data_IF_093692654235
#
_entry.id   IF_093692654235
#
_cell.length_a   1.000
_cell.length_b   1.000
_cell.length_c   1.000
_cell.angle_alpha   90.00
_cell.angle_beta   90.00
_cell.angle_gamma   90.00
#
_symmetry.space_group_name_H-M   'P 1'
#
loop_
_entity.id
_entity.type
_entity.pdbx_description
1 polymer ?
#
# COMPACT_ATOMS: atom_id res chain seq x y z
N UNK A 1 5.70 17.90 5.85
CA UNK A 1 6.19 16.91 5.18
C UNK A 1 5.39 17.00 3.61
N UNK A 2 6.23 16.75 2.81
CA UNK A 2 5.97 16.39 1.40
C UNK A 2 5.94 14.83 0.87
N UNK A 3 5.14 14.92 0.41
CA UNK A 3 4.68 13.21 -0.05
C UNK A 3 4.81 13.21 -1.43
N UNK A 4 5.60 12.57 -2.56
CA UNK A 4 6.07 12.42 -3.73
C UNK A 4 5.01 11.46 -4.20
N UNK A 5 3.85 11.57 -5.28
CA UNK A 5 3.24 10.36 -5.74
C UNK A 5 2.15 10.51 -4.62
N UNK A 6 1.00 10.10 -5.14
CA UNK A 6 -0.46 9.72 -4.46
C UNK A 6 -1.20 8.43 -5.22
N UNK A 7 0.27 7.60 -5.07
CA UNK A 7 -0.09 6.00 -5.32
C UNK A 7 -0.18 5.40 -3.92
N UNK A 8 -0.07 3.57 -4.28
CA UNK A 8 -0.52 2.46 -3.10
C UNK A 8 0.05 2.99 -2.26
N UNK A 9 1.53 3.63 -1.77
CA UNK A 9 1.99 3.97 -0.97
C UNK A 9 2.49 5.26 -0.19
N UNK A 10 1.64 6.16 -0.93
CA UNK A 10 1.79 7.68 -0.74
C UNK A 10 0.26 7.97 -0.33
N UNK A 11 -0.98 7.55 -0.61
CA UNK A 11 -1.92 7.56 0.03
C UNK A 11 -1.91 7.76 1.60
N UNK A 12 -1.22 6.16 1.95
CA UNK A 12 -1.27 5.80 3.68
C UNK A 12 -0.29 6.63 3.95
N UNK A 13 1.13 6.92 3.30
CA UNK A 13 1.98 7.56 4.18
C UNK A 13 1.37 8.96 4.66
N UNK A 14 0.54 10.03 3.59
CA UNK A 14 -0.17 10.80 4.09
C UNK A 14 -0.97 10.83 5.04
N UNK A 15 -1.87 9.67 4.90
CA UNK A 15 -3.11 9.16 5.98
C UNK A 15 -2.68 9.45 7.37
N UNK A 16 -1.28 8.39 7.82
CA UNK A 16 -0.62 8.06 8.94
C UNK A 16 0.22 9.62 9.17
N UNK A 17 0.57 10.23 8.17
CA UNK A 17 1.49 11.19 9.18
C UNK A 17 0.15 12.15 9.38
N UNK A 18 -0.49 12.46 8.75
CA UNK A 18 -1.69 13.51 9.17
C UNK A 18 -2.14 13.16 10.45
N UNK A 19 -2.47 11.65 10.84
CA UNK A 19 -3.15 11.09 12.06
C UNK A 19 -2.03 11.42 13.11
N UNK A 20 -0.51 11.36 12.89
CA UNK A 20 0.01 11.95 13.89
C UNK A 20 0.69 13.83 13.91
N UNK A 21 -0.19 14.16 13.65
CA UNK A 21 -0.40 15.70 13.77
C UNK A 21 -0.02 16.09 12.71
N UNK A 22 1.35 15.95 11.50
CA UNK A 22 1.41 16.53 10.61
C UNK A 22 0.71 17.13 9.51
N UNK A 23 1.03 18.39 8.78
CA UNK A 23 0.49 18.77 7.36
C UNK A 23 1.28 18.23 6.37
N UNK A 24 0.43 17.62 5.69
CA UNK A 24 1.41 17.32 4.43
C UNK A 24 0.61 18.27 3.51
N UNK A 25 1.64 17.77 2.34
CA UNK A 25 1.53 18.42 1.17
C UNK A 25 2.01 16.73 0.12
N UNK A 26 0.89 16.26 -0.65
CA UNK A 26 1.13 15.18 -1.44
C UNK A 26 0.97 16.01 -2.86
N UNK A 27 2.12 15.62 -3.64
CA UNK A 27 2.14 15.71 -4.97
C UNK A 27 1.88 14.89 -6.12
N UNK A 28 1.41 14.74 -7.06
CA UNK A 28 1.15 13.80 -8.21
C UNK A 28 1.34 14.33 -9.31
N UNK A 29 2.09 13.87 -10.73
CA UNK A 29 2.28 14.12 -11.59
C UNK A 29 0.46 13.77 -12.60
N UNK A 30 0.07 12.86 -11.75
CA UNK A 30 -1.18 12.13 -12.86
C UNK A 30 -2.42 13.75 -12.40
N UNK A 31 -3.29 13.44 -12.76
CA UNK A 31 -4.73 13.73 -13.07
C UNK A 31 -5.65 13.38 -11.30
N UNK A 32 -5.15 12.46 -11.13
CA UNK A 32 -6.00 11.52 -10.11
C UNK A 32 -4.89 10.94 -9.60
N UNK A 33 -5.73 10.34 -8.07
CA UNK A 33 -4.67 9.89 -7.05
C UNK A 33 -5.04 8.45 -7.30
N UNK A 34 -4.16 7.23 -6.58
CA UNK A 34 -4.49 6.38 -6.80
C UNK A 34 -2.93 5.37 -7.96
N UNK A 35 -2.48 6.04 -8.60
CA UNK A 35 -1.75 5.41 -9.74
C UNK A 35 -2.02 4.01 -10.18
N UNK A 36 -0.92 3.61 -10.19
CA UNK A 36 -1.75 1.67 -10.58
C UNK A 36 -2.65 0.76 -10.06
N UNK A 37 -3.24 1.40 -9.04
CA UNK A 37 -4.34 1.32 -8.46
C UNK A 37 -5.37 0.96 -9.53
N UNK A 38 -5.41 1.83 -10.39
CA UNK A 38 -6.34 2.17 -11.52
C UNK A 38 -6.56 0.59 -12.13
N UNK A 39 -5.11 0.20 -12.23
CA UNK A 39 -4.92 -0.82 -13.53
C UNK A 39 -5.08 -1.97 -13.17
N UNK A 40 -4.29 -2.14 -11.96
CA UNK A 40 -3.75 -3.58 -11.09
C UNK A 40 -5.17 -4.60 -10.47
N UNK A 41 -4.75 -5.82 -10.77
CA UNK A 41 -5.77 -6.87 -10.53
C UNK A 41 -5.96 -6.47 -8.67
N UNK A 42 -4.74 -6.01 -7.80
CA UNK A 42 -4.90 -5.44 -6.72
C UNK A 42 -4.84 -6.36 -5.75
N UNK A 43 -3.94 -7.40 -5.96
CA UNK A 43 -3.62 -8.59 -5.58
C UNK A 43 -2.66 -8.54 -4.49
N UNK A 44 -3.36 -9.14 -2.93
CA UNK A 44 -2.07 -8.80 -2.06
C UNK A 44 -1.96 -10.22 -1.37
N UNK A 45 -1.13 -10.26 -0.91
CA UNK A 45 -0.99 -11.62 0.05
C UNK A 45 -0.39 -10.91 1.51
N UNK A 46 -1.27 -11.97 2.02
CA UNK A 46 -1.09 -11.94 3.86
C UNK A 46 -1.31 -13.50 4.48
N UNK A 47 -0.52 -13.61 5.40
CA UNK A 47 -0.09 -14.25 6.31
C UNK A 47 -0.74 -13.94 7.77
N UNK A 48 -1.07 -15.14 8.48
CA UNK A 48 -1.78 -14.57 9.92
C UNK A 48 -3.05 -13.58 10.31
N UNK A 49 -4.08 -13.43 8.66
CA UNK A 49 -4.78 -12.16 9.38
C UNK A 49 -6.18 -12.67 9.96
N UNK A 50 -6.77 -11.68 10.42
CA UNK A 50 -8.34 -12.15 10.94
C UNK A 50 -8.94 -13.02 9.93
N UNK A 51 -8.98 -12.97 9.03
CA UNK A 51 -9.69 -13.62 7.76
C UNK A 51 -9.35 -14.78 7.81
N UNK A 52 -7.75 -15.73 7.64
CA UNK A 52 -7.49 -16.58 7.86
C UNK A 52 -8.35 -17.53 8.72
N UNK A 53 -7.55 -16.70 10.57
CA UNK A 53 -8.17 -17.43 11.69
C UNK A 53 -9.66 -17.48 11.61
N UNK A 54 -10.67 -16.06 11.00
CA UNK A 54 -12.15 -17.00 11.01
C UNK A 54 -12.71 -18.24 9.86
N UNK A 55 -11.66 -18.42 9.02
CA UNK A 55 -11.82 -19.58 8.58
C UNK A 55 -10.62 -21.22 8.97
N UNK A 56 -10.15 -20.80 10.05
CA UNK A 56 -9.44 -22.16 10.70
C UNK A 56 -8.62 -22.48 9.61
N UNK A 57 -7.96 -21.17 9.38
CA UNK A 57 -6.63 -21.19 8.23
C UNK A 57 -5.69 -20.81 9.42
N UNK A 58 -4.68 -22.20 9.71
CA UNK A 58 -3.57 -21.11 10.13
C UNK A 58 -2.35 -21.13 9.94
N UNK A 59 -1.49 -20.35 9.85
CA UNK A 59 -0.33 -19.26 9.02
C UNK A 59 0.36 -18.17 9.98
N UNK A 60 1.04 -17.87 8.84
CA UNK A 60 2.53 -17.02 10.07
C UNK A 60 3.47 -16.29 8.92
N UNK A 61 3.70 -15.28 9.47
CA UNK A 61 4.63 -14.40 8.33
C UNK A 61 5.88 -15.10 8.41
N UNK A 62 6.38 -16.21 9.57
CA UNK A 62 7.55 -17.04 9.08
C UNK A 62 6.91 -17.93 7.93
N UNK A 63 6.30 -18.77 7.67
CA UNK A 63 5.74 -19.54 6.79
C UNK A 63 5.48 -18.70 5.56
N UNK A 64 4.86 -17.90 5.40
CA UNK A 64 5.01 -16.60 4.46
C UNK A 64 6.56 -16.32 3.89
N UNK A 65 7.60 -15.92 5.11
CA UNK A 65 8.92 -16.00 4.46
C UNK A 65 9.56 -17.00 3.98
N UNK A 66 9.29 -17.92 4.53
CA UNK A 66 10.14 -19.23 3.85
C UNK A 66 9.30 -19.62 2.69
N UNK A 67 7.72 -19.33 1.76
CA UNK A 67 7.40 -19.00 0.73
C UNK A 67 7.89 -18.85 -0.33
N UNK A 68 8.09 -17.36 0.09
CA UNK A 68 8.58 -16.20 -0.93
C UNK A 68 9.94 -16.41 -0.90
N UNK A 69 10.53 -16.87 0.06
CA UNK A 69 12.51 -17.16 0.08
C UNK A 69 12.47 -18.69 -1.27
N UNK A 70 11.60 -19.75 -1.03
CA UNK A 70 11.82 -20.60 -1.71
C UNK A 70 11.05 -20.15 -3.51
N UNK A 71 9.94 -19.35 -3.59
CA UNK A 71 9.41 -19.08 -4.65
C UNK A 71 10.67 -18.63 -5.14
N UNK A 72 11.18 -17.48 -4.94
CA UNK A 72 12.54 -16.55 -5.42
C UNK A 72 13.43 -17.04 -5.97
N UNK A 73 13.47 -18.43 -5.50
CA UNK A 73 15.10 -18.95 -5.64
C UNK A 73 16.13 -18.13 -5.41
N UNK A 74 15.95 -17.29 -4.06
CA UNK A 74 17.71 -17.02 -3.86
C UNK A 74 17.02 -15.50 -4.41
N UNK A 75 16.68 -15.16 -5.47
CA UNK A 75 16.52 -13.70 -6.03
C UNK A 75 16.40 -12.55 -4.81
N UNK A 76 15.48 -12.43 -4.53
CA UNK A 76 14.89 -11.74 -3.40
C UNK A 76 15.68 -11.69 -2.43
N UNK A 77 15.64 -10.02 -1.77
CA UNK A 77 16.30 -9.65 -0.57
C UNK A 77 15.67 -10.30 0.14
N UNK A 78 16.27 -10.63 1.30
CA UNK A 78 15.41 -11.11 2.59
C UNK A 78 15.25 -10.19 3.70
N UNK A 79 15.73 -9.09 3.57
CA UNK A 79 15.09 -7.87 4.46
C UNK A 79 14.14 -7.70 4.52
N UNK A 80 14.10 -6.98 3.08
CA UNK A 80 12.80 -6.77 2.23
C UNK A 80 11.54 -7.20 2.52
N UNK A 81 11.93 -8.92 1.90
CA UNK A 81 10.89 -10.03 2.40
C UNK A 81 10.55 -9.91 3.64
N UNK A 82 10.82 -9.81 4.96
CA UNK A 82 11.16 -10.13 6.14
C UNK A 82 9.98 -8.66 6.81
N UNK A 83 10.87 -7.45 5.78
CA UNK A 83 9.50 -6.53 6.49
C UNK A 83 8.31 -6.41 5.61
N UNK A 84 8.00 -6.47 4.45
CA UNK A 84 6.76 -6.63 3.85
C UNK A 84 6.09 -8.05 4.46
N UNK A 85 6.42 -9.28 4.74
CA UNK A 85 5.54 -10.42 5.50
C UNK A 85 5.57 -10.15 7.09
N UNK A 86 6.12 -9.38 7.45
CA UNK A 86 5.60 -9.21 8.98
C UNK A 86 4.63 -7.99 9.28
N UNK A 87 4.39 -6.87 8.32
CA UNK A 87 3.22 -6.48 8.08
C UNK A 87 2.78 -6.16 7.53
N UNK A 88 2.49 -7.63 6.42
CA UNK A 88 1.27 -7.83 5.60
C UNK A 88 -0.13 -8.07 6.24
N UNK A 89 -0.17 -8.71 7.49
CA UNK A 89 -1.18 -9.60 8.21
C UNK A 89 -2.04 -7.66 8.71
N UNK A 90 -1.22 -7.13 9.20
CA UNK A 90 -1.48 -5.44 9.63
C UNK A 90 -2.01 -4.76 9.15
N UNK A 91 -1.68 -4.69 7.74
CA UNK A 91 -1.94 -3.45 6.13
C UNK A 91 -3.37 -4.03 5.96
N UNK A 92 -3.74 -5.67 5.70
CA UNK A 92 -4.50 -5.69 5.42
C UNK A 92 -5.83 -5.92 6.37
N UNK A 93 -5.78 -6.40 7.72
CA UNK A 93 -6.74 -6.20 8.54
C UNK A 93 -6.91 -5.04 8.85
N UNK A 94 -6.25 -3.70 8.34
CA UNK A 94 -6.25 -2.58 8.33
C UNK A 94 -7.18 -2.05 7.11
N UNK A 95 -7.30 -3.26 5.80
CA UNK A 95 -8.35 -2.25 5.04
C UNK A 95 -9.58 -3.00 5.17
N UNK A 96 -9.34 -3.86 5.81
CA UNK A 96 -10.92 -4.86 6.23
C UNK A 96 -11.73 -4.12 6.92
N UNK A 97 -10.85 -3.60 7.97
CA UNK A 97 -11.49 -2.52 9.20
C UNK A 97 -12.00 -1.60 8.69
N UNK A 98 -11.41 -0.63 7.95
CA UNK A 98 -11.86 0.16 6.67
C UNK A 98 -12.78 0.43 5.71
N UNK A 99 -13.21 -1.17 5.26
CA UNK A 99 -14.42 -1.29 4.27
C UNK A 99 -13.89 -2.40 3.20
N UNK A 100 -13.01 -2.43 2.87
CA UNK A 100 -11.86 -3.39 1.86
C UNK A 100 -13.20 -4.93 2.25
N UNK A 101 -13.69 -4.85 0.93
CA UNK A 101 -14.31 -6.13 0.79
C UNK A 101 -13.45 -7.42 -0.12
N UNK A 102 -13.22 -8.47 -0.04
CA UNK A 102 -12.48 -9.40 -0.61
C UNK A 102 -13.76 -10.41 -1.82
N UNK A 103 -13.52 -10.78 -2.42
CA UNK A 103 -14.26 -11.95 -3.12
C UNK A 103 -14.67 -12.71 -2.30
N UNK A 104 -15.62 -13.79 -2.62
CA UNK A 104 -16.15 -14.80 -1.39
C UNK A 104 -15.71 -15.90 -1.11
N UNK A 105 -14.54 -16.54 -2.03
CA UNK A 105 -13.92 -17.66 -1.83
C UNK A 105 -12.50 -17.37 -1.22
N UNK A 106 -11.93 -16.20 -1.07
CA UNK A 106 -10.89 -15.97 -0.44
C UNK A 106 -10.46 -15.95 1.05
N UNK A 107 -9.01 -16.42 1.56
CA UNK A 107 -7.89 -16.27 0.57
C UNK A 107 -8.05 -17.56 -0.25
N UNK A 108 -7.00 -17.46 -1.53
CA UNK A 108 -6.49 -18.37 -2.29
C UNK A 108 -5.46 -18.78 -2.38
N UNK A 109 -4.88 -19.64 -2.91
CA UNK A 109 -3.27 -20.42 -3.18
C UNK A 109 -2.47 -19.61 -4.17
N UNK A 110 -3.51 -19.11 -5.32
CA UNK A 110 -2.98 -18.28 -6.64
C UNK A 110 -2.50 -19.12 -7.57
N UNK A 111 -2.33 -19.01 -8.99
CA UNK A 111 -1.82 -20.08 -9.85
C UNK A 111 -0.80 -19.30 -10.92
N UNK A 112 -0.39 -17.98 -10.42
CA UNK A 112 0.54 -16.95 -11.51
C UNK A 112 1.86 -17.74 -11.13
N UNK A 113 2.28 -17.97 -10.27
CA UNK A 113 3.71 -18.93 -9.72
C UNK A 113 3.18 -19.78 -8.95
N UNK A 114 4.52 -20.60 -8.95
CA UNK A 114 4.46 -22.18 -7.82
C UNK A 114 3.90 -21.92 -6.54
N UNK A 115 2.63 -22.36 -6.11
CA UNK A 115 1.97 -21.96 -5.07
C UNK A 115 2.65 -22.07 -3.31
N UNK A 116 2.14 -20.96 -3.25
CA UNK A 116 2.73 -20.90 -1.36
C UNK A 116 1.71 -22.41 -1.01
N UNK A 117 2.02 -22.51 0.52
CA UNK A 117 2.18 -23.54 1.02
C UNK A 117 0.84 -23.28 1.76
N UNK A 118 0.26 -21.91 1.91
CA UNK A 118 -1.03 -21.79 2.30
C UNK A 118 -1.45 -20.54 1.48
N UNK A 119 -3.32 -20.59 1.92
CA UNK A 119 -4.08 -19.40 0.76
C UNK A 119 -3.68 -18.23 1.62
N UNK A 120 -3.01 -17.38 0.48
CA UNK A 120 -2.98 -16.04 1.32
C UNK A 120 -3.13 -14.87 0.28
N UNK A 121 -3.79 -15.52 -1.08
CA UNK A 121 -4.06 -14.21 -2.04
C UNK A 121 -5.38 -13.56 -1.81
N UNK A 122 -5.23 -12.30 -1.67
CA UNK A 122 -7.16 -11.76 -1.54
C UNK A 122 -6.72 -10.70 -2.52
N UNK A 123 -8.11 -10.16 -3.45
CA UNK A 123 -8.27 -9.19 -4.03
C UNK A 123 -10.20 -8.73 -4.11
N UNK A 124 -10.10 -7.82 -4.10
CA UNK A 124 -11.99 -7.12 -4.22
C UNK A 124 -12.02 -6.99 -5.83
N UNK A 125 -13.69 -7.19 -6.13
CA UNK A 125 -14.41 -7.40 -7.15
C UNK A 125 -13.45 -6.87 -8.18
N UNK A 126 -13.09 -5.24 -7.43
CA UNK A 126 -12.90 -4.13 -8.82
C UNK A 126 -11.45 -4.60 -8.60
N UNK A 127 -10.56 -5.00 -8.42
CA UNK A 127 -9.54 -5.08 -8.20
C UNK A 127 -8.60 -4.01 -7.37
N UNK A 128 -7.76 -3.45 -8.23
CA UNK A 128 -7.07 -1.90 -7.20
C UNK A 128 -7.45 -1.16 -6.88
N UNK A 129 -8.76 -0.89 -7.41
CA UNK A 129 -10.18 0.27 -7.91
C UNK A 129 -10.95 -0.56 -6.29
N UNK A 130 -10.50 -1.21 -5.60
CA UNK A 130 -11.58 -1.94 -4.83
C UNK A 130 -10.40 -1.09 -3.04
N UNK A 131 -9.25 -1.35 -3.62
CA UNK A 131 -8.47 -0.69 -2.31
C UNK A 131 -8.22 1.32 -2.22
N UNK A 132 -8.36 1.72 -3.54
CA UNK A 132 -8.18 2.83 -3.50
C UNK A 132 -9.77 3.01 -3.59
N UNK A 133 -10.80 2.68 -3.24
CA UNK A 133 -11.63 3.38 -2.85
C UNK A 133 -11.68 3.36 -1.16
N UNK A 134 -11.28 2.53 -0.22
CA UNK A 134 -10.99 2.18 0.91
C UNK A 134 -10.09 3.80 1.21
N UNK A 135 -8.70 3.53 0.92
CA UNK A 135 -8.10 4.71 0.43
C UNK A 135 -8.13 6.13 0.10
N UNK A 136 -9.29 6.21 -0.85
CA UNK A 136 -9.95 7.20 -0.88
C UNK A 136 -11.04 7.80 0.31
N UNK A 137 -11.60 7.26 1.05
CA UNK A 137 -12.62 7.52 2.04
C UNK A 137 -11.65 7.65 2.89
N UNK A 138 -10.54 7.34 3.43
CA UNK A 138 -9.82 7.39 4.52
C UNK A 138 -8.77 8.33 4.14
N UNK A 139 -8.56 8.93 3.12
CA UNK A 139 -7.79 10.00 3.27
C UNK A 139 -8.76 11.40 3.51
N UNK A 140 -10.16 11.36 3.06
CA UNK A 140 -11.04 12.66 2.62
C UNK A 140 -11.04 13.69 3.99
N UNK A 141 -11.11 12.72 5.00
CA UNK A 141 -11.27 13.76 6.49
C UNK A 141 -9.91 14.80 6.43
N UNK A 142 -8.65 13.90 6.37
CA UNK A 142 -7.91 14.89 6.43
C UNK A 142 -7.46 16.25 5.06
N UNK A 143 -8.41 15.73 4.24
CA UNK A 143 -8.18 17.04 2.91
C UNK A 143 -9.32 18.20 3.65
N UNK A 144 -10.37 17.18 3.51
CA UNK A 144 -11.36 18.38 4.41
C UNK A 144 -11.19 19.25 5.47
N UNK A 145 -10.17 18.62 6.27
CA UNK A 145 -9.78 19.75 7.41
C UNK A 145 -8.19 20.52 7.13
N UNK A 146 -7.83 20.25 5.83
CA UNK A 146 -6.68 21.05 5.31
C UNK A 146 -5.34 20.54 6.02
N UNK A 147 -5.59 19.14 6.33
CA UNK A 147 -4.25 18.74 7.01
C UNK A 147 -3.84 17.97 6.23
N UNK A 148 -4.50 17.69 4.78
CA UNK A 148 -3.49 17.15 3.67
C UNK A 148 -4.07 17.54 2.49
N UNK A 149 -2.87 18.91 1.83
CA UNK A 149 -2.77 19.31 0.59
C UNK A 149 -2.69 18.03 -0.60
N UNK A 150 -3.76 18.46 -1.43
CA UNK A 150 -3.38 17.52 -2.39
C UNK A 150 -3.15 18.29 -3.54
N UNK A 151 -2.15 18.19 -4.88
CA UNK A 151 -1.82 18.92 -5.80
C UNK A 151 -1.56 17.95 -6.94
N UNK A 152 -2.67 17.53 -7.66
CA UNK A 152 -2.68 17.28 -8.96
C UNK A 152 -1.94 17.88 -9.70
N UNK A 153 -1.87 17.13 -11.21
CA UNK A 153 -1.14 17.42 -12.87
C UNK A 153 0.67 18.40 -12.47
N UNK A 154 0.91 17.79 -11.01
CA UNK A 154 2.29 18.52 -10.58
C UNK A 154 3.29 17.89 -10.13
N UNK A 155 3.92 17.93 -11.10
CA UNK A 155 5.22 16.43 -11.51
C UNK A 155 6.70 17.36 -10.89
N UNK A 156 6.62 16.69 -10.08
CA UNK A 156 8.28 16.48 -9.25
C UNK A 156 9.56 16.46 -10.01
N UNK A 157 9.89 17.41 -10.49
CA UNK A 157 11.52 17.67 -11.19
C UNK A 157 12.49 17.55 -10.45
N UNK A 158 12.68 17.84 -9.27
CA UNK A 158 14.23 17.84 -8.43
C UNK A 158 13.77 17.85 -6.96
N UNK A 159 14.43 17.40 -6.05
CA UNK A 159 14.93 17.57 -5.17
C UNK A 159 15.86 18.55 -4.95
N UNK A 160 15.58 19.43 -3.73
CA UNK A 160 16.57 20.64 -3.43
C UNK A 160 17.26 20.15 -2.39
N UNK A 161 18.25 20.35 -1.96
CA UNK A 161 19.05 19.69 -0.49
C UNK A 161 20.23 21.23 -0.49
N UNK A 162 20.20 21.43 0.94
CA UNK A 162 21.02 22.59 1.62
C UNK A 162 22.50 22.33 1.78
N UNK A 163 23.55 22.99 2.38
CA UNK A 163 24.51 22.65 1.83
C UNK A 163 25.36 21.40 2.98
N UNK A 164 24.46 21.14 3.75
CA UNK A 164 24.80 19.75 4.89
C UNK A 164 24.53 18.58 3.88
N UNK A 165 23.46 18.49 2.85
CA UNK A 165 22.80 17.33 1.53
C UNK A 165 21.86 16.94 2.01
N UNK A 166 20.76 18.01 3.26
CA UNK A 166 19.55 17.05 3.68
C UNK A 166 18.49 18.45 2.61
N UNK A 167 17.29 17.19 2.32
CA UNK A 167 16.55 17.72 1.21
C UNK A 167 15.80 18.74 2.29
N UNK A 168 15.99 20.03 1.73
CA UNK A 168 14.42 21.21 1.83
C UNK A 168 13.46 21.25 1.44
N UNK A 169 13.32 21.16 -0.20
CA UNK A 169 12.53 21.30 -0.95
C UNK A 169 12.46 20.86 -1.99
N UNK A 170 11.44 20.87 -3.28
CA UNK A 170 11.09 20.04 -4.02
C UNK A 170 11.14 21.14 -5.39
N UNK A 171 11.22 21.27 -6.63
CA UNK A 171 11.24 21.66 -7.72
C UNK A 171 9.43 21.33 -8.75
N UNK A 172 9.01 21.80 -9.05
CA UNK A 172 7.52 21.36 -9.74
C UNK A 172 7.68 21.70 -10.87
N UNK A 173 7.08 21.56 -11.23
CA UNK A 173 6.69 22.01 -13.59
C UNK A 173 5.33 22.53 -12.80
N UNK A 174 5.01 23.44 -12.91
CA UNK A 174 3.52 24.58 -13.11
C UNK A 174 3.19 23.68 -14.48
N UNK A 175 1.95 23.52 -14.52
CA UNK A 175 1.06 23.19 -15.58
C UNK A 175 0.79 24.52 -15.96
#
# INVERSE_FOLDING_TARGET
LIVIGAGTAGIPAAIFAAARGARVLMLDAANDIGGTLHLSTGQMSAAGTKLQASLGIVDSAQAHFDDVMRISKGTADPELVRLAVDHAATTFDWLMDHGFKTLPDHPVLGLGHEPYSQKRYYWGAEGGRTILAVLREQLKPWVDTGRVDVSLSTPVTALLTNDAGDIEAVRVKSG
#
